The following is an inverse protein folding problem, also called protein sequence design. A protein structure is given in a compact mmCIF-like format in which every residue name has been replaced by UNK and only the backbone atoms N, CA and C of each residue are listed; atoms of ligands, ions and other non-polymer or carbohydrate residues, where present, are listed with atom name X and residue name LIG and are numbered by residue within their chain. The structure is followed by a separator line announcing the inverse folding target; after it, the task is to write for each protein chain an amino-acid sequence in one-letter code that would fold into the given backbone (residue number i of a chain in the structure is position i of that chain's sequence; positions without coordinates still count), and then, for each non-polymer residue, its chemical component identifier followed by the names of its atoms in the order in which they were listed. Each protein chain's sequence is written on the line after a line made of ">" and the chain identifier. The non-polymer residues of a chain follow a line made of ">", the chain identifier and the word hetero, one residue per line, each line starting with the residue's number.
data_IF_326829985572
#
_entry.id   IF_326829985572
#
_cell.length_a   1.000
_cell.length_b   1.000
_cell.length_c   1.000
_cell.angle_alpha   90.00
_cell.angle_beta   90.00
_cell.angle_gamma   90.00
#
_symmetry.space_group_name_H-M   'P 1'
#
loop_
_entity.id
_entity.type
_entity.pdbx_description
1 polymer ?
#
# COMPACT_ATOMS: atom_id res chain seq x y z
N UNK A 1 -16.18 11.31 -2.65
CA UNK A 1 -14.72 11.49 -3.77
C UNK A 1 -13.57 10.01 -3.23
N UNK A 2 -13.24 9.02 -3.93
CA UNK A 2 -12.22 8.00 -3.62
C UNK A 2 -11.25 8.73 -3.83
N UNK A 3 -10.33 9.37 -2.94
CA UNK A 3 -8.42 9.48 -3.35
C UNK A 3 -7.66 8.15 -3.99
N UNK A 4 -7.64 8.17 -4.93
CA UNK A 4 -6.54 6.99 -5.30
C UNK A 4 -4.96 7.12 -5.22
N UNK A 5 -3.99 6.75 -4.71
CA UNK A 5 -3.07 7.09 -4.59
C UNK A 5 -2.24 6.74 -5.97
N UNK A 6 -1.29 7.25 -6.57
CA UNK A 6 -0.41 6.55 -7.85
C UNK A 6 0.74 6.01 -6.69
N UNK A 7 0.74 4.43 -7.79
CA UNK A 7 2.45 4.04 -6.75
C UNK A 7 3.16 3.20 -8.17
N UNK A 8 2.76 4.15 -9.45
CA UNK A 8 3.73 3.88 -10.70
C UNK A 8 4.80 3.53 -10.12
N UNK A 9 5.36 2.97 -11.33
CA UNK A 9 6.93 3.01 -10.79
C UNK A 9 7.35 2.32 -9.30
N UNK A 10 6.77 1.89 -8.95
CA UNK A 10 7.56 1.44 -7.81
C UNK A 10 7.22 -0.04 -7.23
N UNK A 11 8.25 -0.88 -7.51
CA UNK A 11 8.29 -2.19 -7.01
C UNK A 11 7.24 -2.72 -6.01
N UNK A 12 6.06 -3.70 -7.04
CA UNK A 12 5.07 -4.33 -5.71
C UNK A 12 5.47 -5.24 -4.30
N UNK A 13 6.29 -5.45 -4.32
CA UNK A 13 6.83 -6.60 -3.39
C UNK A 13 7.42 -5.34 -2.35
N UNK A 14 8.24 -4.36 -3.37
CA UNK A 14 8.70 -3.10 -2.39
C UNK A 14 7.32 -2.62 -1.15
N UNK A 15 6.16 -1.97 -1.96
CA UNK A 15 4.91 -1.75 -1.84
C UNK A 15 4.77 -2.40 -0.19
N UNK A 16 4.20 -3.41 -0.77
CA UNK A 16 3.63 -4.31 -0.03
C UNK A 16 4.19 -4.48 1.34
N UNK A 17 5.71 -4.37 1.16
CA UNK A 17 6.81 -4.40 2.31
C UNK A 17 6.57 -3.30 3.12
N UNK A 18 6.70 -1.77 2.58
CA UNK A 18 6.62 -0.94 3.17
C UNK A 18 5.13 -0.92 4.15
N UNK A 19 4.01 -1.06 3.54
CA UNK A 19 3.01 -0.96 4.22
C UNK A 19 2.87 -1.99 5.10
N UNK A 20 3.47 -2.77 5.41
CA UNK A 20 3.38 -4.39 6.30
C UNK A 20 4.25 -4.26 7.21
N UNK A 21 5.46 -3.19 6.81
CA UNK A 21 6.58 -2.83 8.09
C UNK A 21 5.78 -1.45 8.83
N UNK A 22 4.96 -0.52 8.71
CA UNK A 22 4.47 0.54 9.06
C UNK A 22 2.98 -0.25 10.18
N UNK A 23 2.75 -1.28 9.16
CA UNK A 23 1.20 -1.93 9.92
C UNK A 23 1.87 -2.49 11.31
N UNK A 24 0.54 -2.59 12.42
CA UNK A 24 0.90 -3.35 13.45
C UNK A 24 0.50 -4.46 13.38
N UNK A 25 0.63 -5.44 14.11
CA UNK A 25 0.52 -6.68 14.33
C UNK A 25 -0.64 -7.03 14.19
N UNK A 26 -1.48 -7.79 13.99
CA UNK A 26 -3.29 -8.21 14.39
C UNK A 26 -3.46 -8.74 15.69
N UNK A 27 -4.06 -8.01 16.37
CA UNK A 27 -4.22 -8.52 17.33
C UNK A 27 -4.49 -10.09 18.12
N UNK A 28 -4.89 -10.79 17.10
CA UNK A 28 -5.13 -12.59 17.19
C UNK A 28 -3.84 -12.73 16.87
N UNK A 29 -3.01 -12.09 16.52
CA UNK A 29 -1.43 -12.54 16.12
C UNK A 29 -0.84 -12.34 17.72
N UNK A 30 -0.72 -11.21 17.64
CA UNK A 30 -0.06 -11.34 19.07
C UNK A 30 -0.29 -11.47 20.24
N UNK A 31 -1.85 -11.73 20.23
CA UNK A 31 -2.83 -12.91 21.46
C UNK A 31 -2.38 -13.84 21.22
N UNK A 32 -2.23 -14.44 20.31
CA UNK A 32 -1.55 -16.35 20.19
C UNK A 32 0.19 -16.32 20.22
N UNK A 33 0.61 -15.12 20.30
CA UNK A 33 2.56 -15.25 20.15
C UNK A 33 2.83 -15.50 18.88
N UNK A 34 1.77 -15.25 17.75
CA UNK A 34 2.55 -15.43 16.17
C UNK A 34 2.81 -14.23 15.67
N UNK A 35 4.13 -13.86 15.90
CA UNK A 35 5.30 -13.02 14.95
C UNK A 35 5.75 -13.83 13.67
N UNK A 36 4.82 -13.34 12.79
CA UNK A 36 5.44 -14.07 11.18
C UNK A 36 6.71 -12.65 10.46
N UNK A 37 7.68 -13.27 9.94
CA UNK A 37 8.12 -12.31 9.10
C UNK A 37 7.29 -12.00 7.88
N UNK A 38 8.35 -11.11 7.19
CA UNK A 38 8.16 -10.89 5.38
C UNK A 38 8.56 -12.10 4.72
N UNK A 39 7.31 -12.52 4.26
CA UNK A 39 7.87 -13.71 2.91
C UNK A 39 7.50 -13.04 1.80
N UNK A 40 8.99 -12.66 1.14
CA UNK A 40 8.85 -12.70 -0.39
C UNK A 40 8.51 -13.32 -1.56
N UNK A 41 8.53 -14.99 -1.01
CA UNK A 41 7.74 -15.86 -2.11
C UNK A 41 5.96 -15.78 -1.67
N UNK A 42 5.82 -16.09 -0.62
CA UNK A 42 4.33 -15.15 -0.32
C UNK A 42 3.83 -14.56 -1.10
N UNK A 43 4.79 -13.34 -0.98
CA UNK A 43 3.79 -11.97 -1.59
C UNK A 43 3.89 -12.08 -3.10
N UNK A 44 4.75 -12.81 -3.94
CA UNK A 44 4.89 -13.31 -5.50
C UNK A 44 3.31 -13.79 -5.46
N UNK A 45 3.35 -15.21 -4.99
CA UNK A 45 2.23 -15.74 -4.86
C UNK A 45 0.58 -15.00 -4.90
N UNK A 46 0.74 -14.23 -3.92
CA UNK A 46 -0.46 -13.36 -3.63
C UNK A 46 -0.72 -12.54 -4.81
N UNK A 47 0.26 -11.70 -5.80
CA UNK A 47 0.09 -11.01 -6.89
C UNK A 47 -0.07 -12.33 -7.74
N UNK A 48 0.27 -13.27 -7.89
CA UNK A 48 -0.13 -13.98 -9.06
C UNK A 48 -1.71 -14.73 -9.13
N UNK A 49 -1.64 -15.41 -7.94
CA UNK A 49 -2.97 -16.19 -7.35
C UNK A 49 -4.13 -15.22 -6.97
N UNK A 50 -4.06 -14.32 -6.33
CA UNK A 50 -5.05 -13.48 -5.29
C UNK A 50 -5.20 -12.15 -6.34
N UNK A 51 -4.52 -11.80 -7.42
CA UNK A 51 -4.80 -10.83 -7.90
C UNK A 51 -4.42 -9.61 -7.04
N UNK A 52 -3.71 -10.04 -6.38
CA UNK A 52 -2.48 -8.70 -5.31
C UNK A 52 -3.27 -8.44 -4.50
N UNK A 53 -4.94 -8.05 -4.19
CA UNK A 53 -5.36 -8.41 -3.12
C UNK A 53 -5.26 -9.16 -1.71
N UNK A 54 -4.46 -7.76 -0.72
CA UNK A 54 -4.44 -8.44 0.57
C UNK A 54 -5.15 -8.17 1.50
N UNK A 55 -5.76 -8.79 2.58
CA UNK A 55 -6.62 -8.34 3.62
C UNK A 55 -5.80 -8.52 4.63
N UNK A 56 -4.69 -9.39 5.08
CA UNK A 56 -3.69 -9.59 5.89
C UNK A 56 -2.33 -10.18 5.22
N UNK A 57 -1.02 -9.71 5.52
CA UNK A 57 -0.39 -10.47 4.60
C UNK A 57 0.76 -10.64 6.30
N UNK A 58 1.71 -11.65 6.07
CA UNK A 58 1.90 -12.24 7.54
C UNK A 58 1.79 -11.59 8.51
N UNK A 59 0.32 -11.96 8.69
CA UNK A 59 0.21 -11.54 10.47
C UNK A 59 0.10 -9.84 11.05
N UNK A 60 -0.12 -9.27 9.55
CA UNK A 60 -0.18 -7.32 9.51
C UNK A 60 -1.18 -7.23 8.62
N UNK A 61 -2.06 -6.10 8.73
CA UNK A 61 -2.95 -6.00 8.35
C UNK A 61 -2.56 -4.69 6.63
N UNK A 62 -3.71 -5.10 5.56
CA UNK A 62 -2.87 -4.51 4.53
C UNK A 62 -4.09 -3.88 3.80
N UNK A 63 -5.46 -4.60 3.62
CA UNK A 63 -6.57 -4.38 3.08
C UNK A 63 -6.83 -3.38 1.87
N UNK A 64 -6.25 -3.55 0.73
CA UNK A 64 -6.13 -2.82 -0.52
C UNK A 64 -5.46 -3.65 -1.78
N UNK A 65 -6.18 -3.60 -2.78
CA UNK A 65 -5.77 -4.33 -4.13
C UNK A 65 -4.42 -3.36 -4.34
N UNK A 66 -2.89 -4.10 -4.68
CA UNK A 66 -2.31 -3.09 -5.36
C UNK A 66 -1.65 -3.71 -6.51
N UNK A 67 -2.70 -3.74 -7.32
CA UNK A 67 -2.24 -4.05 -8.51
C UNK A 67 -2.54 -2.86 -9.59
N UNK A 68 -2.44 -2.78 -10.30
CA UNK A 68 -1.77 -1.43 -11.09
C UNK A 68 -1.21 -0.01 -10.84
N UNK A 69 -1.03 0.80 -11.39
CA UNK A 69 -0.57 2.24 -11.11
C UNK A 69 -1.35 2.75 -9.74
N UNK A 70 -2.39 2.77 -9.69
CA UNK A 70 -2.85 3.41 -8.74
C UNK A 70 -3.76 2.55 -7.52
N UNK A 71 -3.96 3.04 -6.29
CA UNK A 71 -4.75 1.78 -5.60
C UNK A 71 -5.23 2.86 -4.47
N UNK A 72 -6.73 2.13 -4.59
CA UNK A 72 -7.26 2.92 -3.64
C UNK A 72 -7.29 2.73 -2.16
N UNK A 73 -6.61 3.48 -1.07
CA UNK A 73 -6.07 3.22 0.44
C UNK A 73 -7.29 2.96 1.39
N UNK A 74 -8.21 3.33 1.30
CA UNK A 74 -9.25 3.38 2.34
C UNK A 74 -9.32 2.05 2.85
N UNK A 75 -8.92 0.93 2.78
CA UNK A 75 -8.84 -0.32 3.48
C UNK A 75 -7.32 0.03 4.20
N UNK A 76 -6.63 0.15 4.29
CA UNK A 76 -5.34 0.45 4.71
C UNK A 76 -5.61 1.60 5.56
N UNK A 77 -6.33 2.81 5.13
CA UNK A 77 -5.68 4.06 6.11
C UNK A 77 -6.90 3.66 7.10
N UNK A 78 -8.65 3.06 6.74
CA UNK A 78 -8.86 2.54 7.90
C UNK A 78 -8.51 2.23 8.89
N UNK A 79 -7.62 0.98 9.30
CA UNK A 79 -6.91 0.60 10.12
C UNK A 79 -5.97 0.81 10.56
N UNK A 80 -5.05 2.11 9.76
CA UNK A 80 -3.50 2.41 10.24
C UNK A 80 -3.65 3.87 10.12
N UNK A 81 -4.57 4.97 10.48
CA UNK A 81 -4.92 6.05 10.16
C UNK A 81 -5.22 6.92 8.43
N UNK A 82 -5.86 8.00 8.85
CA UNK A 82 -6.06 8.47 7.71
C UNK A 82 -4.18 8.96 7.11
N UNK A 83 -4.37 8.73 5.65
CA UNK A 83 -3.00 8.97 4.86
C UNK A 83 -1.79 8.66 5.15
N UNK A 84 -1.60 7.30 5.63
CA UNK A 84 -0.46 6.08 6.53
C UNK A 84 -0.27 5.79 5.16
N UNK A 85 -1.13 5.50 4.16
CA UNK A 85 -0.72 4.69 2.71
C UNK A 85 0.27 5.84 2.01
N UNK A 86 -0.56 7.08 1.85
CA UNK A 86 0.51 7.86 1.42
C UNK A 86 1.80 7.99 1.86
N UNK A 87 1.71 8.39 3.08
CA UNK A 87 3.21 8.33 3.64
C UNK A 87 4.03 7.39 3.48
N UNK A 88 3.61 6.12 3.28
CA UNK A 88 4.60 4.79 2.74
C UNK A 88 4.98 5.16 1.54
N UNK A 89 4.24 5.67 0.37
CA UNK A 89 4.61 5.70 -0.95
C UNK A 89 5.36 6.72 -0.83
N UNK A 90 5.08 7.58 0.05
CA UNK A 90 6.13 9.23 -0.34
C UNK A 90 7.42 8.62 0.39
N UNK A 91 7.22 7.53 1.01
CA UNK A 91 8.75 6.99 2.09
C UNK A 91 9.29 6.37 1.15
N UNK A 92 8.86 5.35 0.47
CA UNK A 92 9.12 4.53 -0.62
C UNK A 92 10.14 5.67 -1.87
N UNK A 93 9.16 5.89 -2.31
CA UNK A 93 9.80 7.13 -3.60
C UNK A 93 10.88 8.16 -3.49
N UNK A 94 10.80 8.94 -2.02
CA UNK A 94 12.22 9.08 -1.35
C UNK A 94 13.12 8.55 -1.29
N UNK A 95 13.25 7.36 -1.12
CA UNK A 95 14.06 6.49 -0.82
C UNK A 95 14.93 5.67 -2.02
N UNK A 96 14.21 5.54 -3.14
CA UNK A 96 14.28 4.92 -4.60
C UNK A 96 14.65 5.85 -5.56
N UNK A 97 14.63 7.29 -4.92
CA UNK A 97 14.60 8.28 -6.03
C UNK A 97 13.51 8.12 -7.25
N UNK A 98 12.31 8.41 -6.37
CA UNK A 98 11.20 7.99 -7.61
C UNK A 98 10.39 9.24 -7.50
N UNK A 99 10.45 10.11 -8.78
CA UNK A 99 9.58 11.18 -8.63
C UNK A 99 8.39 11.04 -8.46
N UNK A 100 7.58 11.87 -7.75
CA UNK A 100 5.99 12.17 -7.54
C UNK A 100 5.41 12.56 -8.33
N UNK A 101 4.21 12.02 -9.04
CA UNK A 101 3.72 11.99 -9.60
C UNK A 101 2.58 13.43 -9.36
N UNK A 102 2.93 14.38 -9.76
CA UNK A 102 1.96 15.94 -9.41
C UNK A 102 0.56 15.25 -9.26
N UNK A 103 -0.19 15.47 -8.42
CA UNK A 103 -1.47 15.62 -8.97
C UNK A 103 -2.05 16.03 -10.01
N UNK A 104 -3.05 15.62 -10.66
CA UNK A 104 -3.57 16.36 -12.03
C UNK A 104 -3.49 17.83 -11.48
N UNK A 105 -2.94 19.12 -11.80
CA UNK A 105 -3.30 20.62 -11.84
C UNK A 105 -4.46 20.75 -11.95
N UNK A 106 -5.91 20.81 -11.37
CA UNK A 106 -6.90 21.51 -12.11
C UNK A 106 -6.73 22.15 -13.24
N UNK A 107 -6.90 21.63 -14.13
CA UNK A 107 -7.05 21.80 -15.45
C UNK A 107 -8.58 22.81 -15.67
N UNK A 108 -8.47 23.88 -14.88
CA UNK A 108 -9.34 24.87 -15.10
C UNK A 108 -9.22 25.61 -16.40
N UNK A 109 -9.60 24.46 -17.18
CA UNK A 109 -9.68 25.40 -18.84
C UNK A 109 -10.98 26.05 -18.66
N UNK A 110 -11.13 27.54 -18.07
CA UNK A 110 -11.94 28.06 -18.35
C UNK A 110 -11.64 29.10 -19.33
N UNK A 111 -12.17 28.23 -20.78
CA UNK A 111 -12.56 29.08 -21.98
C UNK A 111 -13.88 29.23 -22.34
N UNK A 112 -14.12 30.25 -22.23
CA UNK A 112 -15.49 31.17 -22.16
C UNK A 112 -15.28 32.74 -21.90
#
# INVERSE_FOLDING_TARGET
>A
MSVEIDVSGIDRIELLRGLWEKSPVAAWCRENGVVQEFDVNAAGRGFIKDGGYFDYFCGRVIKCNLMGDTVNPWGYDRDNGEGAFQKVVSEIRERCNIPLVKPPSDEVTTDA
#
